data_IF_995916159876
#
_entry.id   IF_995916159876
#
_cell.length_a   1.000
_cell.length_b   1.000
_cell.length_c   1.000
_cell.angle_alpha   90.00
_cell.angle_beta   90.00
_cell.angle_gamma   90.00
#
_symmetry.space_group_name_H-M   'P 1'
#
loop_
_entity.id
_entity.type
_entity.pdbx_description
1 polymer ?
#
# COMPACT_ATOMS: atom_id res chain seq x y z
N UNK A 1 -34.27 -43.61 -46.41
CA UNK A 1 -32.28 -42.97 -46.08
C UNK A 1 -32.48 -42.34 -44.74
N UNK A 2 -31.43 -42.75 -44.53
CA UNK A 2 -30.99 -42.37 -43.09
C UNK A 2 -29.89 -41.15 -43.42
N UNK A 3 -29.60 -39.86 -42.81
CA UNK A 3 -29.21 -38.72 -42.82
C UNK A 3 -28.22 -39.32 -41.27
N UNK A 4 -26.78 -39.84 -41.91
CA UNK A 4 -25.67 -40.02 -40.50
C UNK A 4 -24.86 -38.75 -40.55
N UNK A 5 -25.49 -37.96 -39.49
CA UNK A 5 -24.53 -36.72 -39.01
C UNK A 5 -23.04 -36.90 -38.66
N UNK A 6 -22.21 -36.12 -39.14
CA UNK A 6 -20.69 -36.27 -38.70
C UNK A 6 -20.32 -36.11 -37.14
N UNK A 7 -19.79 -36.65 -36.61
CA UNK A 7 -19.12 -36.71 -35.30
C UNK A 7 -18.06 -35.91 -35.23
N UNK A 8 -18.35 -34.43 -34.26
CA UNK A 8 -16.97 -34.15 -33.99
C UNK A 8 -15.99 -34.91 -33.40
N UNK A 9 -15.11 -34.84 -34.19
CA UNK A 9 -13.92 -35.65 -33.67
C UNK A 9 -12.93 -35.24 -32.52
N UNK A 10 -13.14 -34.86 -31.35
CA UNK A 10 -12.53 -34.12 -30.37
C UNK A 10 -11.01 -34.75 -30.70
N UNK A 11 -10.06 -34.12 -30.43
CA UNK A 11 -8.93 -34.41 -30.44
C UNK A 11 -8.39 -34.08 -29.00
N UNK A 12 -7.57 -34.72 -28.78
CA UNK A 12 -7.11 -35.14 -27.07
C UNK A 12 -6.30 -34.72 -27.73
N UNK A 13 -5.47 -34.17 -26.14
CA UNK A 13 -4.15 -33.67 -25.61
C UNK A 13 -3.20 -34.39 -25.59
N UNK A 14 -1.73 -33.88 -26.32
CA UNK A 14 -0.94 -34.90 -25.87
C UNK A 14 -0.43 -34.67 -24.95
N UNK A 15 0.67 -35.91 -23.84
CA UNK A 15 0.90 -36.25 -23.21
C UNK A 15 2.44 -34.34 -23.45
N UNK A 16 2.91 -34.65 -24.77
CA UNK A 16 4.03 -33.77 -24.94
C UNK A 16 3.77 -32.33 -24.36
N UNK A 17 2.63 -31.99 -24.97
CA UNK A 17 1.75 -30.75 -25.29
C UNK A 17 1.17 -29.86 -23.98
N UNK A 18 1.02 -30.79 -23.29
CA UNK A 18 0.64 -30.41 -21.50
C UNK A 18 1.91 -30.46 -21.11
N UNK A 19 3.04 -30.61 -21.24
CA UNK A 19 4.12 -30.97 -20.47
C UNK A 19 5.07 -29.21 -21.23
N UNK A 20 4.73 -29.12 -22.61
CA UNK A 20 5.11 -27.70 -22.86
C UNK A 20 4.75 -26.79 -22.62
N UNK A 21 3.31 -26.99 -22.52
CA UNK A 21 2.52 -25.18 -21.61
C UNK A 21 2.94 -25.59 -20.38
N UNK A 22 3.18 -26.66 -19.48
CA UNK A 22 3.26 -26.53 -17.99
C UNK A 22 5.02 -26.18 -18.05
N UNK A 23 5.58 -26.19 -18.98
CA UNK A 23 7.15 -25.09 -19.12
C UNK A 23 7.54 -24.01 -19.50
N UNK A 24 6.16 -23.57 -20.32
CA UNK A 24 6.16 -22.18 -20.62
C UNK A 24 5.45 -21.56 -19.44
N UNK A 25 4.49 -21.79 -19.15
CA UNK A 25 3.59 -21.30 -17.81
C UNK A 25 4.92 -21.27 -16.83
N UNK A 26 5.73 -22.20 -16.25
CA UNK A 26 6.70 -22.28 -15.28
C UNK A 26 7.64 -21.32 -15.37
N UNK A 27 8.34 -21.03 -16.77
CA UNK A 27 9.09 -20.10 -17.00
C UNK A 27 8.51 -18.02 -16.86
N UNK A 28 7.28 -18.01 -17.40
CA UNK A 28 6.15 -17.02 -17.36
C UNK A 28 6.00 -16.62 -15.97
N UNK A 29 5.73 -17.46 -14.67
CA UNK A 29 5.42 -17.38 -13.55
C UNK A 29 6.45 -16.90 -12.62
N UNK A 30 7.75 -17.07 -12.94
CA UNK A 30 8.99 -16.64 -12.18
C UNK A 30 9.03 -14.93 -12.58
N UNK A 31 8.92 -14.49 -13.34
CA UNK A 31 8.78 -13.01 -13.85
C UNK A 31 7.96 -12.29 -13.23
N UNK A 32 6.34 -12.89 -12.84
CA UNK A 32 5.07 -12.47 -12.43
C UNK A 32 5.13 -11.77 -11.13
N UNK A 33 5.89 -12.64 -10.26
CA UNK A 33 6.08 -12.48 -8.53
C UNK A 33 6.84 -11.41 -7.80
N UNK A 34 7.48 -10.88 -8.84
CA UNK A 34 8.77 -9.82 -8.19
C UNK A 34 7.58 -8.63 -8.45
N UNK A 35 6.71 -8.67 -9.26
CA UNK A 35 6.41 -7.52 -10.12
C UNK A 35 4.91 -7.09 -9.18
N UNK A 36 4.40 -8.06 -8.60
CA UNK A 36 3.42 -7.83 -7.53
C UNK A 36 3.39 -7.23 -6.94
N UNK A 37 4.53 -8.24 -5.73
CA UNK A 37 5.08 -7.70 -4.60
C UNK A 37 5.12 -6.16 -4.28
N UNK A 38 5.59 -5.55 -5.43
CA UNK A 38 6.24 -4.13 -5.51
C UNK A 38 4.72 -3.30 -5.64
N UNK A 39 4.09 -3.61 -6.81
CA UNK A 39 2.49 -2.92 -6.92
C UNK A 39 2.02 -2.69 -5.53
N UNK A 40 2.03 -4.13 -4.71
CA UNK A 40 1.05 -3.96 -3.45
C UNK A 40 1.95 -3.03 -2.42
N UNK A 41 3.13 -3.01 -2.16
CA UNK A 41 4.11 -2.05 -1.74
C UNK A 41 3.39 -0.85 -1.84
N UNK A 42 3.57 -0.25 -3.02
CA UNK A 42 3.29 0.66 -3.79
C UNK A 42 1.43 1.47 -3.49
N UNK A 43 0.52 0.39 -3.68
CA UNK A 43 -0.70 0.68 -2.84
C UNK A 43 -0.74 0.86 -1.50
N UNK A 44 -0.30 -0.13 -1.04
CA UNK A 44 -0.50 0.22 0.56
C UNK A 44 0.08 1.13 0.99
N UNK A 45 1.14 2.00 0.75
CA UNK A 45 2.22 3.15 0.74
C UNK A 45 0.70 4.70 0.40
N UNK A 46 0.45 4.26 -0.96
CA UNK A 46 -1.05 5.27 -0.90
C UNK A 46 -2.08 5.11 0.04
N UNK A 47 -2.06 4.62 0.48
CA UNK A 47 -3.20 4.23 1.68
C UNK A 47 -2.52 4.78 2.83
N UNK A 48 -2.09 4.53 3.08
CA UNK A 48 -1.17 5.30 4.70
C UNK A 48 -0.73 6.71 4.00
N UNK A 49 -0.22 7.16 3.12
CA UNK A 49 -0.41 9.19 2.94
C UNK A 49 -1.44 9.56 2.55
N UNK A 50 -2.50 8.75 2.06
CA UNK A 50 -3.92 9.36 2.59
C UNK A 50 -4.41 9.56 3.85
N UNK A 51 -4.12 8.58 4.63
CA UNK A 51 -4.54 8.22 6.07
C UNK A 51 -3.83 9.73 6.56
N UNK A 52 -2.86 9.65 6.31
CA UNK A 52 -1.88 10.68 7.07
C UNK A 52 -2.55 11.92 6.66
N UNK A 53 -2.80 12.49 5.42
CA UNK A 53 -3.03 14.01 4.97
C UNK A 53 -4.80 14.03 5.65
N UNK A 54 -5.38 12.91 5.64
CA UNK A 54 -6.62 12.83 6.11
C UNK A 54 -6.26 13.55 7.51
N UNK A 55 -5.41 12.43 8.16
CA UNK A 55 -5.68 13.14 9.87
C UNK A 55 -4.76 14.36 9.94
N UNK A 56 -4.07 14.67 8.93
CA UNK A 56 -3.70 16.32 9.03
C UNK A 56 -4.52 17.45 8.78
N UNK A 57 -5.25 17.32 7.82
CA UNK A 57 -6.48 18.19 7.30
C UNK A 57 -7.70 18.58 8.52
N UNK A 58 -8.19 17.00 9.17
CA UNK A 58 -8.55 16.62 10.65
C UNK A 58 -8.02 17.66 11.75
N UNK A 59 -6.97 17.05 11.99
CA UNK A 59 -6.45 18.43 13.16
C UNK A 59 -5.88 19.96 12.72
N UNK A 60 -5.78 20.22 11.45
CA UNK A 60 -6.16 21.82 11.14
C UNK A 60 -7.30 22.38 11.43
N UNK A 61 -8.35 20.95 11.18
CA UNK A 61 -9.90 21.78 11.34
C UNK A 61 -10.12 21.72 12.83
N UNK A 62 -9.74 20.99 13.69
CA UNK A 62 -9.89 21.12 15.08
C UNK A 62 -8.92 21.65 15.84
N UNK A 63 -8.00 22.12 15.16
CA UNK A 63 -7.34 23.64 15.88
C UNK A 63 -7.37 25.09 15.12
N UNK A 64 -8.12 25.38 14.45
CA UNK A 64 -8.94 26.32 14.08
C UNK A 64 -9.93 26.63 14.86
N UNK A 65 -10.59 25.51 15.28
CA UNK A 65 -12.10 25.51 16.38
C UNK A 65 -11.21 25.75 17.35
N UNK A 66 -10.45 25.30 18.07
CA UNK A 66 -9.99 25.06 19.40
C UNK A 66 -8.81 25.45 19.99
N UNK A 67 -8.04 26.29 18.72
CA UNK A 67 -6.59 26.70 19.26
C UNK A 67 -5.62 26.21 19.64
N UNK A 68 -5.82 25.07 19.69
CA UNK A 68 -4.71 24.21 19.59
C UNK A 68 -5.38 22.68 18.75
N UNK A 69 -4.01 21.43 18.41
CA UNK A 69 -4.20 20.29 18.35
C UNK A 69 -4.85 20.05 19.78
N UNK A 70 -4.96 18.78 19.58
CA UNK A 70 -6.15 17.38 20.53
C UNK A 70 -4.79 16.66 20.99
N UNK A 71 -4.71 16.40 22.45
CA UNK A 71 -3.32 15.47 23.01
C UNK A 71 -3.77 13.92 22.11
N UNK A 72 -5.09 13.35 21.65
CA UNK A 72 -5.38 12.13 21.30
C UNK A 72 -6.24 12.26 20.34
N UNK A 73 -5.76 11.29 19.17
CA UNK A 73 -6.56 11.26 18.55
C UNK A 73 -7.65 10.41 18.79
N UNK A 74 -9.10 10.64 17.85
CA UNK A 74 -10.27 9.70 18.06
C UNK A 74 -9.84 8.35 17.07
N UNK A 75 -10.17 7.25 17.41
CA UNK A 75 -9.42 5.87 16.93
C UNK A 75 -10.10 6.43 15.51
N UNK A 76 -11.25 6.66 14.95
CA UNK A 76 -12.16 6.80 13.68
C UNK A 76 -11.18 7.73 12.81
N UNK A 77 -9.95 8.21 13.56
CA UNK A 77 -9.15 9.58 12.52
C UNK A 77 -8.70 8.62 11.81
N UNK A 78 -8.11 7.73 12.18
CA UNK A 78 -6.52 6.86 12.21
C UNK A 78 -6.39 5.36 11.63
N UNK A 79 -7.47 5.14 11.26
CA UNK A 79 -7.25 3.43 10.91
C UNK A 79 -6.92 3.52 9.73
N UNK A 80 -5.81 2.91 9.45
CA UNK A 80 -5.51 2.06 7.52
C UNK A 80 -6.39 0.80 7.41
N UNK A 81 -6.97 1.04 6.60
CA UNK A 81 -7.82 -0.43 6.28
C UNK A 81 -6.94 -1.68 6.13
N UNK A 82 -6.11 -1.60 5.35
CA UNK A 82 -5.04 -2.74 4.89
C UNK A 82 -4.15 -3.57 6.59
N UNK A 83 -4.10 -2.62 7.43
CA UNK A 83 -3.56 -2.66 8.57
C UNK A 83 -2.17 -3.04 8.20
N UNK A 84 -1.74 -2.57 6.95
CA UNK A 84 -0.16 -2.69 6.55
C UNK A 84 0.83 -1.73 6.82
N UNK A 85 0.16 -0.61 7.80
CA UNK A 85 1.10 0.58 8.72
C UNK A 85 0.57 1.06 9.94
N UNK A 86 1.21 1.31 11.11
CA UNK A 86 0.38 1.73 11.81
C UNK A 86 1.05 2.88 11.92
N UNK A 87 -0.19 4.28 12.54
CA UNK A 87 -0.09 5.41 12.66
C UNK A 87 0.14 5.58 14.03
N UNK A 88 1.17 6.55 14.21
CA UNK A 88 1.67 7.46 15.58
C UNK A 88 1.30 9.09 15.59
N UNK A 89 0.71 9.66 16.27
CA UNK A 89 0.84 10.77 16.77
C UNK A 89 1.34 11.54 18.18
N UNK A 90 2.51 12.32 17.36
CA UNK A 90 3.34 12.78 18.43
C UNK A 90 2.84 14.49 18.24
N UNK A 91 2.41 15.36 19.42
CA UNK A 91 1.95 16.28 19.93
C UNK A 91 3.37 16.99 20.84
N UNK A 92 3.33 18.33 20.62
CA UNK A 92 3.99 19.11 21.76
C UNK A 92 3.03 19.30 23.08
N UNK A 93 4.02 19.73 24.40
CA UNK A 93 3.44 19.78 25.08
C UNK A 93 2.18 21.11 25.50
N UNK A 94 2.43 22.21 24.45
CA UNK A 94 1.85 23.04 24.35
C UNK A 94 0.66 23.17 23.33
N UNK A 95 0.09 22.10 22.66
CA UNK A 95 -0.28 21.57 21.38
C UNK A 95 -0.36 22.51 20.07
N UNK A 96 0.73 22.68 20.33
CA UNK A 96 0.93 23.81 19.19
C UNK A 96 1.56 23.23 17.39
N UNK A 97 2.24 22.10 18.07
CA UNK A 97 3.21 21.04 16.88
C UNK A 97 2.82 19.69 16.76
N UNK A 98 2.35 19.07 16.16
CA UNK A 98 2.40 17.54 15.69
C UNK A 98 3.43 17.13 14.74
N UNK A 99 3.27 15.57 14.70
CA UNK A 99 3.91 15.32 13.77
C UNK A 99 3.37 13.56 13.85
N UNK A 100 2.86 12.94 12.59
CA UNK A 100 2.29 12.20 12.11
C UNK A 100 2.95 10.92 11.55
N UNK A 101 3.18 9.72 12.16
CA UNK A 101 4.01 8.97 11.11
C UNK A 101 3.39 7.35 11.05
N UNK A 102 3.43 7.02 9.70
CA UNK A 102 2.95 5.68 9.07
C UNK A 102 4.22 4.54 9.24
N UNK A 103 4.26 3.85 10.39
CA UNK A 103 5.10 2.83 10.36
C UNK A 103 4.89 1.96 9.97
N UNK A 104 5.74 1.26 8.83
CA UNK A 104 5.28 -0.29 7.99
C UNK A 104 5.33 -1.36 9.08
N UNK A 105 4.65 -2.23 8.43
CA UNK A 105 4.15 -3.40 9.49
C UNK A 105 3.95 -4.76 8.78
N UNK A 106 4.16 -5.52 9.13
CA UNK A 106 5.04 -6.88 8.20
C UNK A 106 5.57 -7.44 7.01
N UNK A 107 4.92 -7.47 6.05
CA UNK A 107 5.45 -8.06 5.01
C UNK A 107 5.99 -6.08 4.41
N UNK A 108 5.42 -5.02 4.75
CA UNK A 108 5.36 -3.81 4.54
C UNK A 108 6.98 -2.82 4.76
N UNK A 109 7.52 -3.85 6.08
CA UNK A 109 8.57 -3.46 6.69
C UNK A 109 10.07 -3.60 5.83
N UNK A 110 9.53 -3.90 4.64
CA UNK A 110 10.96 -4.08 3.54
C UNK A 110 10.60 -3.03 2.58
N UNK A 111 9.47 -2.10 2.62
CA UNK A 111 9.75 -1.21 1.65
C UNK A 111 10.66 -0.12 1.57
N UNK A 112 10.88 0.22 0.19
CA UNK A 112 12.54 0.89 0.89
C UNK A 112 12.17 2.59 1.09
N UNK A 113 10.69 2.74 1.52
CA UNK A 113 10.33 4.40 1.88
C UNK A 113 10.18 3.98 3.39
N UNK A 114 10.63 3.10 4.28
CA UNK A 114 10.64 3.02 5.43
C UNK A 114 9.11 3.83 6.12
N UNK A 115 9.28 4.56 7.16
CA UNK A 115 8.19 5.12 7.90
C UNK A 115 8.11 6.55 7.43
N UNK A 116 6.83 6.72 6.90
CA UNK A 116 6.64 8.20 6.32
C UNK A 116 6.20 8.96 7.57
N UNK A 117 6.62 10.31 7.14
CA UNK A 117 6.08 11.70 8.44
C UNK A 117 5.50 12.14 7.54
N UNK A 118 4.80 13.01 8.38
CA UNK A 118 3.77 14.16 8.04
C UNK A 118 3.89 15.19 9.28
N UNK A 119 4.42 16.36 9.06
CA UNK A 119 4.24 17.46 10.43
C UNK A 119 2.93 18.80 9.84
N UNK A 120 2.80 19.33 10.73
CA UNK A 120 2.10 20.64 10.93
C UNK A 120 2.23 21.57 9.66
N UNK A 121 3.23 21.25 9.34
CA UNK A 121 3.49 22.81 8.18
C UNK A 121 3.92 22.25 6.63
N UNK A 122 2.74 21.01 7.36
CA UNK A 122 2.69 19.76 5.91
C UNK A 122 3.79 19.68 5.33
N UNK A 123 5.60 19.22 6.23
CA UNK A 123 6.63 18.97 5.47
C UNK A 123 6.29 17.23 5.44
N UNK A 124 6.91 16.73 4.49
CA UNK A 124 6.49 15.11 3.74
C UNK A 124 7.89 14.78 4.66
N UNK A 125 8.16 13.83 5.16
CA UNK A 125 9.55 13.01 5.70
C UNK A 125 9.42 11.50 5.33
N UNK A 126 10.46 11.10 5.43
CA UNK A 126 10.80 9.79 5.69
C UNK A 126 11.42 9.08 6.76
N UNK A 127 11.74 8.33 7.18
CA UNK A 127 12.60 7.60 8.47
C UNK A 127 12.95 6.33 7.92
N UNK A 128 14.26 6.01 8.41
CA UNK A 128 14.48 4.62 7.92
C UNK A 128 14.73 3.57 7.14
N UNK A 129 14.39 4.70 5.84
CA UNK A 129 13.92 4.78 3.94
C UNK A 129 15.52 4.39 3.28
N UNK A 130 15.67 3.48 2.31
CA UNK A 130 16.36 3.55 1.53
C UNK A 130 16.19 4.66 0.48
N UNK A 131 15.18 5.25 -0.14
CA UNK A 131 14.80 6.16 -0.66
C UNK A 131 14.35 7.49 -0.43
N UNK A 132 14.42 8.54 -1.36
CA UNK A 132 14.03 10.07 -0.79
C UNK A 132 12.72 10.17 -0.61
N UNK A 133 12.68 11.17 0.52
CA UNK A 133 11.27 11.34 0.68
C UNK A 133 10.23 12.07 -0.46
N UNK A 134 11.03 12.73 -1.35
CA UNK A 134 10.74 13.07 -2.39
C UNK A 134 10.17 11.75 -3.20
N UNK A 135 10.51 11.01 -3.61
CA UNK A 135 10.39 9.38 -4.26
C UNK A 135 9.11 9.26 -3.66
N UNK A 136 8.90 8.76 -2.18
CA UNK A 136 8.31 7.71 -1.25
C UNK A 136 7.11 8.61 -1.32
N UNK A 137 6.77 10.06 -1.29
CA UNK A 137 5.70 10.60 -1.43
C UNK A 137 4.89 10.96 -2.85
N UNK A 138 5.55 11.08 -3.88
CA UNK A 138 5.23 11.05 -5.31
C UNK A 138 4.99 9.88 -6.20
N UNK A 139 5.35 8.85 -5.72
CA UNK A 139 5.00 7.64 -6.45
C UNK A 139 4.01 6.55 -5.48
#
# INVERSE_FOLDING_TARGET
MRHASPQPRYRGWTLIELLLVLGIVGLLAQWTLPLGTELMQRARRHEARLVLLQTAHWLERYAAAQGRYPSTLPDSAWAIPSQSYRLSYLYTALGQRYTLWAVPLGAQAQDPCGTLTLDQAGVKGVRSASWSASTCWSR
#
